data_IF_268397992937
#
_entry.id   IF_268397992937
#
_cell.length_a   1.000
_cell.length_b   1.000
_cell.length_c   1.000
_cell.angle_alpha   90.00
_cell.angle_beta   90.00
_cell.angle_gamma   90.00
#
_symmetry.space_group_name_H-M   'P 1'
#
loop_
_entity.id
_entity.type
_entity.pdbx_description
1 polymer ?
#
# COMPACT_ATOMS: atom_id res chain seq x y z
N UNK A 1 -2.01 -26.66 7.24
CA UNK A 1 -3.91 -25.62 7.05
C UNK A 1 -3.82 -25.43 5.37
N UNK A 2 -4.87 -25.02 5.51
CA UNK A 2 -4.75 -24.63 3.94
C UNK A 2 -5.32 -22.72 4.13
N UNK A 3 -4.84 -22.13 3.29
CA UNK A 3 -4.61 -20.80 3.62
C UNK A 3 -5.98 -20.09 2.75
N UNK A 4 -6.05 -19.21 3.53
CA UNK A 4 -7.34 -18.73 3.27
C UNK A 4 -7.38 -17.97 1.82
N UNK A 5 -8.58 -18.24 1.00
CA UNK A 5 -8.94 -17.54 -0.14
C UNK A 5 -9.18 -16.32 -0.26
N UNK A 6 -8.17 -15.91 -1.22
CA UNK A 6 -8.17 -14.61 -0.90
C UNK A 6 -9.35 -13.93 -1.66
N UNK A 7 -10.13 -12.88 -1.11
CA UNK A 7 -11.00 -11.59 -2.04
C UNK A 7 -10.55 -10.84 -2.67
N UNK A 8 -10.83 -11.07 -3.84
CA UNK A 8 -10.46 -10.42 -4.77
C UNK A 8 -11.25 -9.17 -6.27
N UNK A 9 -10.73 -7.93 -6.71
CA UNK A 9 -11.45 -7.53 -7.44
C UNK A 9 -10.64 -7.08 -8.72
N UNK A 10 -11.08 -7.40 -9.58
CA UNK A 10 -10.67 -7.66 -11.44
C UNK A 10 -10.43 -6.76 -11.97
N UNK A 11 -10.11 -5.51 -12.57
CA UNK A 11 -10.49 -4.15 -13.46
C UNK A 11 -9.67 -4.63 -14.83
N UNK A 12 -10.08 -4.64 -15.94
CA UNK A 12 -9.71 -4.12 -16.97
C UNK A 12 -9.06 -5.91 -17.33
N UNK A 13 -8.07 -5.38 -18.41
CA UNK A 13 -7.63 -7.05 -19.11
C UNK A 13 -6.25 -6.54 -19.94
N UNK A 14 -5.08 -7.76 -19.37
CA UNK A 14 -3.85 -7.37 -20.23
C UNK A 14 -2.95 -8.24 -19.09
N UNK A 15 -2.10 -7.38 -18.85
CA UNK A 15 -0.54 -7.90 -17.61
C UNK A 15 -1.20 -7.91 -16.81
N UNK A 16 -0.99 -8.66 -15.86
CA UNK A 16 -1.37 -8.50 -14.19
C UNK A 16 -0.64 -7.39 -13.59
N UNK A 17 -1.15 -6.35 -13.04
CA UNK A 17 -0.76 -5.52 -12.33
C UNK A 17 -1.58 -5.71 -10.69
N UNK A 18 -0.63 -6.63 -9.56
CA UNK A 18 -1.15 -6.62 -8.51
C UNK A 18 -1.15 -5.26 -7.52
N UNK A 19 -2.21 -5.22 -6.65
CA UNK A 19 -2.37 -3.90 -5.89
C UNK A 19 -3.03 -4.20 -4.42
N UNK A 20 -1.63 -4.13 -3.39
CA UNK A 20 -2.62 -4.68 -2.16
C UNK A 20 -1.86 -3.53 -1.07
N UNK A 21 -3.30 -3.26 -0.48
CA UNK A 21 -3.39 -2.43 0.33
C UNK A 21 -2.78 -2.30 1.58
N UNK A 22 -2.92 -1.28 2.62
CA UNK A 22 -2.64 -0.84 3.85
C UNK A 22 -3.45 -1.45 5.00
N UNK A 23 -2.73 -1.48 6.40
CA UNK A 23 -3.23 -2.18 8.02
C UNK A 23 -4.55 -1.30 7.85
N UNK A 24 -6.00 -1.70 8.46
CA UNK A 24 -6.80 -1.59 8.55
C UNK A 24 -7.67 -1.39 7.72
N UNK A 25 -7.61 -1.45 6.19
CA UNK A 25 -8.10 -1.13 5.35
C UNK A 25 -8.55 -2.11 4.38
N UNK A 26 -9.47 -1.78 3.27
CA UNK A 26 -9.24 -3.07 2.11
C UNK A 26 -9.34 -2.91 0.76
N UNK A 27 -9.11 -3.43 -0.44
CA UNK A 27 -9.20 -3.25 -1.99
C UNK A 27 -9.16 -1.53 -2.41
N UNK A 28 -10.38 -0.96 -1.28
CA UNK A 28 -11.21 0.24 -2.00
C UNK A 28 -9.91 1.39 -1.54
N UNK A 29 -9.58 1.37 -0.96
CA UNK A 29 -8.20 1.98 -0.57
C UNK A 29 -7.74 2.80 -1.32
N UNK A 30 -7.05 1.71 -2.87
CA UNK A 30 -6.32 1.72 -3.81
C UNK A 30 -7.33 1.74 -4.95
N UNK A 31 -8.70 2.25 -4.92
CA UNK A 31 -9.22 2.43 -6.31
C UNK A 31 -9.67 4.01 -6.72
N UNK A 32 -9.19 4.96 -5.65
CA UNK A 32 -8.96 6.30 -6.49
C UNK A 32 -7.63 5.89 -7.49
N UNK A 33 -6.98 5.32 -7.75
CA UNK A 33 -5.85 4.61 -8.26
C UNK A 33 -6.33 4.37 -9.68
N UNK A 34 -7.44 3.67 -9.55
CA UNK A 34 -8.20 2.68 -10.91
C UNK A 34 -7.83 3.84 -12.11
N UNK A 35 -8.86 4.99 -12.36
CA UNK A 35 -8.79 5.79 -13.62
C UNK A 35 -7.36 5.74 -13.84
N UNK A 36 -6.12 6.50 -13.12
CA UNK A 36 -4.88 6.63 -13.92
C UNK A 36 -4.55 5.27 -14.38
N UNK A 37 -4.12 3.85 -13.96
CA UNK A 37 -4.28 3.09 -14.47
C UNK A 37 -4.80 2.38 -15.43
N UNK A 38 -6.19 2.65 -15.34
CA UNK A 38 -6.69 2.42 -16.44
C UNK A 38 -6.37 3.23 -17.92
N UNK A 39 -5.91 4.72 -17.74
CA UNK A 39 -5.61 5.76 -18.80
C UNK A 39 -3.76 4.89 -19.20
N UNK A 40 -3.25 4.20 -18.03
CA UNK A 40 -1.65 3.75 -18.71
C UNK A 40 -1.90 2.77 -19.49
N UNK A 41 -3.12 1.95 -19.62
CA UNK A 41 -3.55 0.25 -19.98
C UNK A 41 -3.08 -0.66 -20.31
N UNK A 42 -3.40 -1.70 -21.00
CA UNK A 42 -2.95 -2.71 -21.25
C UNK A 42 -2.69 -3.45 -19.78
N UNK A 43 -3.10 -3.48 -18.47
CA UNK A 43 -3.25 -4.05 -17.10
C UNK A 43 -4.19 -4.63 -17.27
N UNK A 44 -4.43 -5.64 -16.50
CA UNK A 44 -5.47 -6.20 -15.38
C UNK A 44 -4.99 -6.02 -13.92
N UNK A 45 -6.39 -4.97 -13.56
CA UNK A 45 -5.57 -4.98 -12.36
C UNK A 45 -6.60 -5.24 -10.97
N UNK A 46 -5.52 -6.65 -10.65
CA UNK A 46 -5.95 -7.07 -9.44
C UNK A 46 -5.65 -6.33 -7.96
N UNK A 47 -6.74 -6.42 -7.16
CA UNK A 47 -6.74 -5.52 -5.96
C UNK A 47 -7.20 -6.83 -5.06
N UNK A 48 -6.28 -7.22 -4.00
CA UNK A 48 -6.58 -8.15 -3.01
C UNK A 48 -6.68 -7.46 -2.01
N UNK A 49 -7.54 -8.39 -1.16
CA UNK A 49 -7.80 -7.89 0.28
C UNK A 49 -7.43 -8.87 0.97
N UNK A 50 -5.96 -8.53 2.02
CA UNK A 50 -4.85 -8.87 3.07
C UNK A 50 -6.01 -10.08 3.72
N UNK A 51 -5.31 -10.73 4.79
CA UNK A 51 -6.50 -11.79 5.43
C UNK A 51 -6.69 -11.08 6.78
N UNK A 52 -7.88 -11.17 6.98
CA UNK A 52 -8.69 -10.60 8.22
C UNK A 52 -8.69 -9.54 8.07
N UNK A 53 -8.77 -8.82 6.40
CA UNK A 53 -9.25 -7.48 5.79
C UNK A 53 -10.51 -7.70 4.90
N UNK A 54 -10.95 -6.72 4.57
CA UNK A 54 -12.11 -6.39 3.65
C UNK A 54 -13.25 -8.01 3.19
N UNK A 55 -12.99 -8.69 2.65
CA UNK A 55 -13.46 -9.85 2.09
C UNK A 55 -12.49 -10.84 2.09
N UNK A 56 -11.31 -11.11 2.67
CA UNK A 56 -10.46 -12.78 2.47
C UNK A 56 -10.43 -12.71 4.11
N UNK A 57 -10.97 -14.11 4.79
CA UNK A 57 -10.64 -14.22 5.85
C UNK A 57 -9.42 -14.38 6.27
N UNK A 58 -9.49 -14.34 8.13
CA UNK A 58 -8.16 -14.19 8.59
C UNK A 58 -7.55 -15.58 8.45
N UNK A 59 -5.52 -15.78 8.43
CA UNK A 59 -4.80 -16.92 8.67
C UNK A 59 -5.60 -16.90 10.34
N UNK A 60 -5.10 -18.73 9.96
CA UNK A 60 -4.76 -19.39 11.33
C UNK A 60 -3.82 -19.61 11.50
N UNK A 61 -3.67 -19.77 13.05
CA UNK A 61 -2.28 -19.87 13.88
C UNK A 61 -1.45 -18.55 14.62
N UNK A 62 -0.59 -18.08 14.26
CA UNK A 62 0.18 -16.58 14.50
C UNK A 62 -0.30 -15.71 14.02
N UNK A 63 -0.37 -15.78 12.46
CA UNK A 63 -1.28 -14.63 11.80
C UNK A 63 -0.14 -13.20 11.65
N UNK A 64 1.53 -13.39 11.55
CA UNK A 64 2.68 -12.44 11.56
C UNK A 64 2.80 -11.66 10.18
N UNK A 65 3.73 -11.48 10.25
CA UNK A 65 4.25 -9.97 9.02
C UNK A 65 4.55 -11.51 7.99
N UNK A 66 5.27 -12.62 8.42
CA UNK A 66 5.87 -13.82 7.75
C UNK A 66 4.72 -14.80 6.66
N UNK A 67 3.76 -15.22 7.83
CA UNK A 67 2.39 -15.97 7.58
C UNK A 67 2.04 -14.87 6.57
N UNK A 68 1.83 -13.72 6.65
CA UNK A 68 1.32 -12.29 5.31
C UNK A 68 2.14 -12.69 4.14
N UNK A 69 3.41 -12.98 4.53
CA UNK A 69 4.05 -12.71 3.21
C UNK A 69 4.82 -14.06 2.24
N UNK A 70 3.92 -14.82 2.83
CA UNK A 70 3.66 -16.33 2.39
C UNK A 70 2.71 -16.60 1.83
N UNK A 71 1.86 -16.29 2.56
CA UNK A 71 0.03 -16.02 1.90
C UNK A 71 0.13 -15.35 0.37
N UNK A 72 0.49 -13.85 0.27
CA UNK A 72 1.09 -13.32 -0.57
C UNK A 72 1.61 -14.00 -2.01
N UNK A 73 2.72 -14.45 -1.31
CA UNK A 73 3.55 -15.09 -2.27
C UNK A 73 2.99 -16.48 -2.74
N UNK A 74 1.87 -17.27 -1.99
CA UNK A 74 0.60 -18.45 -2.71
C UNK A 74 -0.11 -17.74 -3.46
N UNK A 75 -0.62 -16.75 -3.33
CA UNK A 75 -2.15 -16.09 -3.67
C UNK A 75 -1.28 -15.49 -5.34
N UNK A 76 -0.09 -14.81 -5.60
CA UNK A 76 0.61 -14.31 -6.94
C UNK A 76 0.68 -16.08 -7.01
N UNK A 77 1.47 -17.40 -7.19
CA UNK A 77 1.79 -18.54 -7.23
C UNK A 77 0.48 -18.93 -8.32
N UNK A 78 -0.75 -18.41 -7.51
CA UNK A 78 -2.35 -19.44 -7.86
C UNK A 78 -3.02 -18.64 -8.61
N UNK A 79 -2.90 -17.00 -8.78
CA UNK A 79 -3.20 -16.35 -9.68
C UNK A 79 -2.65 -16.00 -10.94
N UNK A 80 -1.67 -16.42 -11.27
CA UNK A 80 -0.67 -15.29 -12.26
C UNK A 80 0.78 -16.78 -12.75
N UNK A 81 1.00 -17.55 -11.49
CA UNK A 81 1.63 -18.58 -11.80
C UNK A 81 3.46 -18.01 -12.24
N UNK A 82 3.90 -18.33 -13.32
CA UNK A 82 5.38 -17.71 -13.48
C UNK A 82 5.03 -16.43 -14.40
N UNK A 83 3.97 -16.46 -15.41
CA UNK A 83 3.45 -15.10 -15.74
C UNK A 83 4.28 -13.66 -14.99
N UNK A 84 5.21 -12.71 -15.82
CA UNK A 84 5.30 -11.52 -15.38
C UNK A 84 4.65 -10.63 -14.85
N UNK A 85 4.52 -9.81 -13.60
CA UNK A 85 3.50 -8.83 -13.53
C UNK A 85 3.93 -7.63 -12.52
N UNK A 86 3.19 -6.62 -12.61
CA UNK A 86 4.15 -5.25 -11.99
C UNK A 86 3.30 -5.10 -10.33
N UNK A 87 3.77 -4.69 -9.56
CA UNK A 87 3.09 -4.47 -8.36
C UNK A 87 3.54 -3.48 -6.92
N UNK A 88 2.03 -2.54 -6.82
CA UNK A 88 1.85 -1.69 -6.10
C UNK A 88 1.62 -1.89 -4.60
N UNK A 89 2.60 -1.62 -3.84
CA UNK A 89 1.97 -1.48 -2.27
C UNK A 89 1.79 -0.24 -1.55
N UNK A 90 0.98 -0.16 -0.23
CA UNK A 90 1.13 0.61 0.45
C UNK A 90 0.69 0.33 1.17
N UNK A 91 1.71 1.23 2.39
CA UNK A 91 2.48 0.96 4.25
C UNK A 91 2.44 -0.67 3.92
N UNK A 92 2.01 -1.45 4.88
CA UNK A 92 2.32 -2.57 5.03
C UNK A 92 2.41 -3.43 3.68
N UNK A 93 1.19 -3.12 2.84
CA UNK A 93 1.27 -3.69 1.73
C UNK A 93 2.82 -3.24 0.65
N UNK A 94 2.88 -2.14 1.13
CA UNK A 94 4.53 -1.54 0.30
C UNK A 94 5.70 -2.50 0.85
N UNK A 95 5.84 -2.86 2.11
CA UNK A 95 7.11 -4.13 2.82
C UNK A 95 6.39 -5.52 2.01
N UNK A 96 5.24 -5.93 2.52
CA UNK A 96 5.03 -7.28 1.33
C UNK A 96 4.62 -7.19 0.06
N UNK A 97 4.67 -6.41 -1.35
CA UNK A 97 5.20 -5.98 -2.13
C UNK A 97 6.78 -6.04 -2.51
N UNK A 98 7.71 -5.35 -1.44
CA UNK A 98 9.15 -5.36 -1.68
C UNK A 98 9.60 -6.85 -1.03
N UNK A 99 9.12 -7.65 -0.43
CA UNK A 99 9.04 -9.46 0.10
C UNK A 99 9.10 -10.24 -1.55
N UNK A 100 7.84 -9.72 -1.88
CA UNK A 100 7.48 -10.66 -3.11
C UNK A 100 8.54 -10.06 -3.97
N UNK A 101 8.86 -9.11 -4.26
CA UNK A 101 10.35 -8.53 -5.08
C UNK A 101 11.37 -9.56 -4.73
N UNK A 102 11.55 -9.64 -3.72
CA UNK A 102 12.88 -10.29 -3.06
C UNK A 102 13.16 -11.73 -3.24
N UNK A 103 11.97 -12.70 -3.37
CA UNK A 103 11.09 -13.85 -3.56
C UNK A 103 11.20 -13.92 -5.28
N UNK A 104 10.55 -13.41 -5.91
CA UNK A 104 10.61 -13.05 -7.41
C UNK A 104 11.24 -12.31 -8.37
N UNK A 105 12.56 -12.23 -8.38
CA UNK A 105 12.92 -10.96 -8.69
C UNK A 105 13.29 -10.91 -10.04
N UNK A 106 13.08 -11.52 -10.40
CA UNK A 106 12.27 -11.98 -12.13
C UNK A 106 11.56 -12.13 -12.87
N UNK A 107 10.52 -12.15 -11.76
CA UNK A 107 8.86 -11.97 -12.35
C UNK A 107 8.38 -10.94 -11.74
N UNK A 108 8.76 -9.89 -11.43
CA UNK A 108 8.74 -8.66 -11.11
C UNK A 108 9.31 -7.75 -11.55
N UNK A 109 8.46 -7.17 -12.68
CA UNK A 109 8.91 -6.62 -13.76
C UNK A 109 8.65 -4.56 -13.23
N UNK A 110 8.33 -4.46 -12.43
CA UNK A 110 7.62 -2.64 -11.95
C UNK A 110 7.06 -3.00 -10.55
N UNK A 111 7.66 -2.02 -9.77
CA UNK A 111 7.47 -1.65 -8.43
C UNK A 111 6.73 -0.51 -8.25
N UNK A 112 5.76 0.00 -7.80
CA UNK A 112 5.18 0.56 -7.13
C UNK A 112 4.76 0.69 -5.60
N UNK A 113 5.40 1.99 -4.48
CA UNK A 113 5.28 2.04 -3.33
C UNK A 113 4.56 3.35 -3.35
N UNK A 114 3.71 3.54 -2.26
CA UNK A 114 2.82 4.54 -1.63
C UNK A 114 2.99 4.46 -0.10
N UNK A 115 3.77 5.57 0.71
CA UNK A 115 4.11 5.76 1.58
C UNK A 115 4.34 4.56 2.65
N UNK A 116 5.03 3.36 1.81
CA UNK A 116 5.82 2.19 1.81
C UNK A 116 5.90 2.00 4.01
N UNK A 117 5.80 0.90 4.48
CA UNK A 117 6.34 0.30 5.60
C UNK A 117 8.08 0.26 5.29
N UNK A 118 8.56 0.54 5.74
CA UNK A 118 10.17 0.35 5.09
C UNK A 118 10.81 -0.58 6.44
N UNK A 119 11.07 -0.26 7.64
CA UNK A 119 10.78 -1.15 8.75
C UNK A 119 9.84 -1.54 9.06
N UNK A 120 9.67 -2.95 10.00
CA UNK A 120 8.40 -3.38 10.37
C UNK A 120 8.34 -2.49 12.07
N UNK A 121 9.95 -2.70 12.58
CA UNK A 121 9.83 -1.85 14.15
C UNK A 121 9.49 -0.64 13.85
N UNK A 122 8.85 -0.20 14.22
CA UNK A 122 8.07 1.10 14.59
C UNK A 122 8.76 2.19 15.43
N UNK A 123 9.74 1.70 16.19
CA UNK A 123 10.78 2.26 16.78
C UNK A 123 12.05 2.67 16.36
N UNK A 124 12.08 2.10 14.81
CA UNK A 124 13.07 2.11 14.11
C UNK A 124 13.26 3.58 13.40
N UNK A 125 11.91 3.45 12.99
CA UNK A 125 11.52 4.80 11.66
C UNK A 125 11.27 5.94 12.09
N UNK A 126 12.09 7.02 11.37
CA UNK A 126 12.32 8.27 11.48
C UNK A 126 11.00 9.28 11.23
N UNK A 127 9.92 9.79 12.49
CA UNK A 127 8.54 10.02 11.64
C UNK A 127 8.34 11.41 12.36
N UNK A 128 8.16 12.40 10.94
CA UNK A 128 8.31 13.74 11.87
C UNK A 128 6.86 13.86 12.78
N UNK A 129 6.98 15.29 13.74
CA UNK A 129 6.03 15.15 14.42
C UNK A 129 4.52 15.41 13.68
N UNK A 130 3.31 14.87 14.54
CA UNK A 130 1.90 15.53 14.13
C UNK A 130 2.02 16.82 13.39
N UNK A 131 1.24 16.81 12.28
CA UNK A 131 1.38 18.06 11.89
C UNK A 131 -0.41 17.61 10.95
N UNK A 132 -1.37 18.63 11.67
CA UNK A 132 -2.69 19.02 10.82
C UNK A 132 -2.67 20.55 10.00
N UNK A 133 -2.27 21.08 8.91
CA UNK A 133 -2.30 22.17 7.65
C UNK A 133 -3.69 22.75 7.14
N UNK A 134 -4.74 21.82 7.28
CA UNK A 134 -5.97 22.73 7.46
C UNK A 134 -6.93 21.74 7.98
N UNK A 135 -7.79 22.96 8.54
CA UNK A 135 -9.08 22.41 9.10
C UNK A 135 -10.22 23.02 8.84
N UNK A 136 -11.20 22.26 8.70
CA UNK A 136 -12.68 22.98 8.21
C UNK A 136 -13.56 22.48 9.71
N UNK A 137 -13.63 23.70 10.40
CA UNK A 137 -14.04 23.36 11.99
C UNK A 137 -15.42 23.16 11.51
N UNK A 138 -16.38 23.94 10.99
CA UNK A 138 -17.39 23.15 10.25
C UNK A 138 -18.00 22.03 10.07
N UNK A 139 -16.84 21.10 9.33
CA UNK A 139 -17.08 19.93 8.83
C UNK A 139 -17.02 19.09 10.25
N UNK A 140 -16.02 18.89 11.06
CA UNK A 140 -15.55 18.69 12.01
C UNK A 140 -16.71 18.57 13.01
N UNK A 141 -17.42 19.93 13.15
CA UNK A 141 -18.78 20.05 14.06
C UNK A 141 -20.20 18.84 13.83
N UNK A 142 -19.90 18.78 12.69
CA UNK A 142 -20.95 17.91 11.80
C UNK A 142 -20.59 16.15 12.04
N UNK A 143 -19.24 15.83 12.11
CA UNK A 143 -19.26 14.50 12.17
C UNK A 143 -19.00 13.85 13.39
N UNK A 144 -20.06 12.68 13.01
CA UNK A 144 -20.06 11.55 14.35
C UNK A 144 -18.71 10.92 14.78
N UNK A 145 -18.78 10.78 16.28
CA UNK A 145 -17.45 11.20 17.16
C UNK A 145 -16.60 9.74 16.44
N UNK A 146 -17.58 8.52 16.08
CA UNK A 146 -16.90 7.34 15.94
C UNK A 146 -16.04 7.26 14.37
N UNK A 147 -16.96 7.85 13.54
CA UNK A 147 -16.84 8.15 12.28
C UNK A 147 -15.02 9.05 12.13
N UNK A 148 -15.34 9.89 12.85
CA UNK A 148 -14.43 10.75 12.91
C UNK A 148 -12.94 10.34 12.98
N UNK A 149 -13.23 9.65 14.27
CA UNK A 149 -11.76 9.18 15.36
C UNK A 149 -10.65 8.49 14.21
N UNK A 150 -10.91 7.95 13.32
CA UNK A 150 -9.64 7.35 12.12
C UNK A 150 -9.17 8.51 11.21
N UNK A 151 -10.08 9.28 11.16
CA UNK A 151 -9.83 10.66 9.93
C UNK A 151 -8.90 11.46 10.71
N UNK A 152 -9.31 11.70 11.74
CA UNK A 152 -8.53 12.67 12.95
C UNK A 152 -7.41 12.11 13.21
N UNK A 153 -7.14 10.90 13.05
CA UNK A 153 -6.06 10.49 13.77
C UNK A 153 -4.81 10.85 12.29
N UNK A 154 -5.44 10.17 10.94
CA UNK A 154 -4.48 10.14 9.64
C UNK A 154 -4.60 11.27 8.81
N UNK A 155 -5.21 12.19 8.94
CA UNK A 155 -5.64 12.84 7.65
C UNK A 155 -4.73 14.43 8.13
N UNK A 156 -3.69 14.62 7.59
CA UNK A 156 -3.10 15.88 7.61
C UNK A 156 -4.15 17.42 6.53
N UNK A 157 -4.50 16.55 6.01
CA UNK A 157 -5.99 17.78 5.47
C UNK A 157 -7.28 17.43 5.81
N UNK A 158 -7.71 18.11 6.70
CA UNK A 158 -9.41 17.81 7.30
C UNK A 158 -9.85 18.62 6.76
N UNK A 159 -10.24 18.65 5.70
CA UNK A 159 -11.50 19.26 4.43
C UNK A 159 -12.67 18.24 3.98
N UNK A 160 -13.48 19.16 3.92
CA UNK A 160 -14.46 17.99 3.13
C UNK A 160 -14.23 16.95 2.03
N UNK A 161 -13.43 17.59 1.33
CA UNK A 161 -13.10 16.64 -0.51
C UNK A 161 -12.18 15.56 0.48
N UNK A 162 -11.46 16.04 1.03
CA UNK A 162 -10.50 14.73 2.08
C UNK A 162 -11.44 13.61 2.67
N UNK A 163 -11.91 14.59 3.34
CA UNK A 163 -13.54 13.54 4.17
C UNK A 163 -14.09 12.68 3.55
N UNK A 164 -14.81 13.34 2.10
CA UNK A 164 -15.71 12.19 1.08
C UNK A 164 -14.94 11.33 0.81
N UNK A 165 -13.39 11.56 0.22
CA UNK A 165 -12.39 10.52 0.07
C UNK A 165 -12.36 9.01 1.29
N UNK A 166 -12.23 9.96 2.05
CA UNK A 166 -11.60 8.83 3.32
C UNK A 166 -13.05 8.18 3.83
N UNK A 167 -14.18 8.99 3.60
CA UNK A 167 -15.67 7.93 3.63
C UNK A 167 -15.49 6.94 2.98
N UNK A 168 -15.55 7.41 1.60
CA UNK A 168 -15.54 6.28 0.43
C UNK A 168 -14.92 5.16 0.54
N UNK A 169 -13.73 5.54 0.83
CA UNK A 169 -12.13 4.58 0.40
C UNK A 169 -11.96 3.55 1.31
N UNK A 170 -12.09 4.49 2.71
CA UNK A 170 -10.87 4.11 4.01
C UNK A 170 -12.34 3.38 4.85
N UNK A 171 -12.99 4.32 5.60
CA UNK A 171 -13.84 3.91 6.31
C UNK A 171 -15.10 2.47 5.97
N UNK A 172 -15.65 1.67 5.02
CA UNK A 172 -16.04 0.75 4.79
C UNK A 172 -14.89 -0.52 4.56
N UNK A 173 -13.78 -0.38 4.70
CA UNK A 173 -12.44 -1.07 5.20
C UNK A 173 -13.01 -1.45 6.20
N UNK A 174 -12.11 -0.23 6.98
CA UNK A 174 -11.42 -0.21 8.46
C UNK A 174 -13.07 -0.57 9.54
N UNK A 175 -14.43 -0.46 9.03
CA UNK A 175 -15.43 -1.22 9.49
C UNK A 175 -15.41 -2.38 9.26
N UNK A 176 -14.40 -3.55 8.79
CA UNK A 176 -14.55 -4.56 8.43
C UNK A 176 -13.47 -5.82 8.95
N UNK A 177 -12.54 -5.10 9.66
CA UNK A 177 -11.25 -5.59 10.43
C UNK A 177 -11.30 -6.80 11.31
N UNK A 178 -10.85 -7.71 11.01
CA UNK A 178 -11.34 -8.87 12.11
C UNK A 178 -10.16 -8.14 13.72
N UNK A 179 -10.53 -7.91 14.36
CA UNK A 179 -9.74 -7.49 15.20
C UNK A 179 -8.61 -8.30 16.22
N UNK A 180 -9.05 -9.45 15.88
CA UNK A 180 -8.09 -10.07 16.31
C UNK A 180 -7.35 -10.72 15.87
N UNK A 181 -6.97 -10.62 14.44
CA UNK A 181 -6.26 -10.96 12.96
C UNK A 181 -4.91 -9.60 13.18
N UNK A 182 -5.47 -8.50 13.20
CA UNK A 182 -4.89 -7.60 13.45
C UNK A 182 -4.25 -7.49 14.74
N UNK A 183 -4.92 -7.73 15.91
CA UNK A 183 -3.65 -7.84 17.05
C UNK A 183 -2.39 -8.92 16.90
N UNK A 184 -3.04 -10.11 16.47
CA UNK A 184 -1.97 -11.29 16.10
C UNK A 184 -0.72 -10.88 15.23
N UNK A 185 -0.97 -9.81 13.85
CA UNK A 185 -0.43 -9.41 12.79
C UNK A 185 0.19 -8.21 13.68
N UNK A 186 -0.11 -7.69 14.73
CA UNK A 186 0.52 -6.10 15.26
C UNK A 186 1.65 -6.91 16.36
N UNK A 187 1.32 -8.19 17.08
CA UNK A 187 2.15 -8.89 17.75
C UNK A 187 3.10 -9.70 17.27
N UNK A 188 3.04 -10.02 15.93
CA UNK A 188 3.81 -10.68 15.20
C UNK A 188 4.59 -9.70 14.08
N UNK A 189 4.67 -8.31 14.07
CA UNK A 189 4.89 -7.29 12.79
C UNK A 189 6.58 -6.74 12.80
N UNK A 190 7.27 -7.97 12.69
CA UNK A 190 8.66 -8.23 12.58
C UNK A 190 8.74 -9.23 11.10
N UNK A 191 9.90 -9.31 10.17
CA UNK A 191 10.03 -10.13 9.02
C UNK A 191 11.08 -10.95 9.62
N UNK A 192 10.96 -12.50 9.28
CA UNK A 192 12.44 -13.22 9.24
C UNK A 192 13.81 -12.83 8.98
N UNK A 193 14.73 -12.35 9.27
CA UNK A 193 15.76 -12.36 8.66
C UNK A 193 16.17 -10.92 8.34
N UNK A 194 17.03 -10.45 7.12
CA UNK A 194 17.36 -8.96 6.84
C UNK A 194 16.18 -8.30 5.79
N UNK A 195 16.15 -7.11 6.00
CA UNK A 195 14.73 -6.50 5.15
C UNK A 195 15.29 -6.84 3.11
N UNK A 196 13.90 -6.86 2.64
CA UNK A 196 13.74 -7.18 1.09
C UNK A 196 15.06 -6.76 0.46
N UNK A 197 15.74 -5.28 1.08
CA UNK A 197 16.25 -5.08 -0.51
C UNK A 197 17.66 -5.42 -0.11
N UNK A 198 17.96 -5.92 1.27
CA UNK A 198 19.18 -6.07 1.28
C UNK A 198 19.68 -8.01 1.21
N UNK A 199 18.74 -8.15 0.50
CA UNK A 199 18.55 -9.57 0.15
C UNK A 199 18.27 -9.31 -1.69
N UNK A 200 17.71 -8.64 -2.39
CA UNK A 200 17.62 -8.47 -3.53
C UNK A 200 18.92 -7.43 -3.89
N UNK A 201 19.45 -6.91 -2.99
CA UNK A 201 20.77 -5.62 -3.37
C UNK A 201 20.12 -4.77 -4.08
N UNK A 202 20.05 -5.48 -5.47
CA UNK A 202 19.74 -3.92 -6.85
C UNK A 202 18.46 -4.48 -7.50
N UNK A 203 17.43 -3.69 -7.76
CA UNK A 203 16.06 -4.15 -8.34
C UNK A 203 16.47 -2.75 -9.90
N UNK A 204 16.86 -3.11 -10.77
CA UNK A 204 16.57 -2.38 -11.89
C UNK A 204 15.73 -2.67 -13.02
N UNK A 205 14.45 -2.60 -12.22
CA UNK A 205 13.33 -2.14 -13.19
C UNK A 205 12.12 -0.96 -12.76
N UNK A 206 11.60 -0.47 -13.82
CA UNK A 206 11.20 1.10 -13.32
C UNK A 206 10.30 0.63 -11.41
N UNK A 207 10.61 1.36 -11.05
CA UNK A 207 10.13 1.86 -9.49
C UNK A 207 9.72 3.08 -8.99
N UNK A 208 8.45 2.98 -8.82
CA UNK A 208 7.80 4.36 -8.18
C UNK A 208 7.84 4.33 -6.66
N UNK A 209 8.07 5.61 -5.92
CA UNK A 209 7.84 5.77 -4.85
C UNK A 209 7.32 6.85 -4.32
N UNK A 210 6.40 6.85 -4.06
CA UNK A 210 5.73 8.42 -2.90
C UNK A 210 5.54 8.16 -1.54
N UNK A 211 5.81 9.74 -1.15
CA UNK A 211 5.84 9.55 0.24
C UNK A 211 5.14 10.96 0.96
N UNK A 212 4.46 11.11 1.79
CA UNK A 212 3.66 12.59 2.45
C UNK A 212 4.94 13.15 2.98
N UNK A 213 5.33 14.65 3.19
CA UNK A 213 6.04 14.96 3.91
C UNK A 213 5.89 15.04 5.24
N UNK A 214 4.21 15.16 5.73
CA UNK A 214 3.73 14.92 7.07
C UNK A 214 3.04 13.48 7.14
N UNK A 215 3.90 12.65 6.85
CA UNK A 215 3.88 11.12 7.39
C UNK A 215 3.95 10.86 8.40
N UNK A 216 3.43 11.22 9.60
CA UNK A 216 3.87 11.00 10.99
C UNK A 216 3.51 9.24 11.46
N UNK A 217 3.43 8.39 10.12
CA UNK A 217 3.20 7.13 10.91
C UNK A 217 4.20 6.43 10.49
N UNK A 218 4.66 6.06 9.05
CA UNK A 218 5.86 5.59 8.46
C UNK A 218 6.79 6.28 8.01
N UNK A 219 7.03 7.64 8.06
CA UNK A 219 7.82 9.03 7.58
C UNK A 219 8.00 9.13 6.07
N UNK A 220 9.18 9.30 5.94
CA UNK A 220 10.18 9.38 4.81
C UNK A 220 10.88 9.52 4.35
N UNK A 221 11.97 9.86 5.54
CA UNK A 221 13.24 9.79 5.47
C UNK A 221 13.77 8.17 4.93
N UNK A 222 13.48 7.15 5.57
CA UNK A 222 13.55 5.89 5.30
C UNK A 222 13.04 5.30 4.08
N UNK A 223 11.67 5.63 3.48
CA UNK A 223 11.66 5.60 1.66
C UNK A 223 12.98 6.44 1.48
N UNK A 224 13.57 7.45 1.51
CA UNK A 224 14.57 8.24 0.94
C UNK A 224 15.71 6.99 0.88
N UNK A 225 16.13 6.70 2.17
CA UNK A 225 17.27 5.77 1.82
C UNK A 225 17.12 4.91 1.13
N UNK A 226 15.98 4.08 0.73
CA UNK A 226 15.13 2.85 -0.45
C UNK A 226 16.39 3.36 -1.92
N UNK A 227 16.80 4.47 -1.85
CA UNK A 227 16.84 4.57 -3.62
C UNK A 227 17.88 4.32 -3.60
N UNK A 228 19.32 4.19 -3.16
CA UNK A 228 20.33 3.31 -3.60
C UNK A 228 19.92 2.05 -4.31
N UNK A 229 18.83 1.52 -4.03
CA UNK A 229 18.69 0.00 -4.41
C UNK A 229 17.83 -0.08 -5.43
N UNK A 230 17.50 1.21 -6.51
CA UNK A 230 16.76 1.48 -7.29
C UNK A 230 17.05 2.30 -8.36
N UNK A 231 17.82 1.39 -8.81
CA UNK A 231 18.79 2.66 -10.21
C UNK A 231 17.18 3.17 -11.52
N UNK A 232 16.30 2.60 -11.40
CA UNK A 232 15.35 2.98 -11.83
C UNK A 232 14.70 3.84 -11.47
N UNK A 233 14.48 4.69 -10.46
CA UNK A 233 13.79 4.83 -9.65
C UNK A 233 13.26 6.48 -9.60
N UNK A 234 11.66 6.61 -9.66
CA UNK A 234 10.76 7.71 -9.89
C UNK A 234 10.87 7.92 -8.37
N UNK A 235 11.41 9.31 -7.62
CA UNK A 235 11.12 9.27 -6.10
C UNK A 235 10.72 10.47 -5.83
N UNK A 236 9.06 10.90 -5.44
CA UNK A 236 8.46 12.06 -4.88
C UNK A 236 8.10 12.30 -3.16
N UNK A 237 8.36 13.07 -2.81
CA UNK A 237 7.91 13.95 -1.24
C UNK A 237 6.96 14.82 -1.87
N UNK A 238 5.41 14.39 -1.50
CA UNK A 238 4.74 15.47 -1.41
C UNK A 238 4.53 16.32 -0.15
N UNK A 239 4.40 17.45 -0.57
CA UNK A 239 3.62 18.78 0.59
C UNK A 239 2.52 18.50 0.97
N UNK A 240 1.65 18.86 1.53
CA UNK A 240 0.08 19.00 2.48
C UNK A 240 -0.20 17.05 2.00
N UNK A 241 0.58 16.36 2.26
CA UNK A 241 0.46 14.69 1.91
C UNK A 241 1.06 13.99 3.12
N UNK A 242 0.11 13.35 4.14
CA UNK A 242 0.34 12.58 5.24
C UNK A 242 0.21 11.55 4.23
N UNK A 243 -0.23 9.51 5.36
CA UNK A 243 0.06 8.39 5.16
C UNK A 243 -1.21 8.43 4.21
N UNK A 244 -1.75 8.78 3.94
CA UNK A 244 -3.03 8.87 2.85
C UNK A 244 -2.79 9.46 1.64
N UNK A 245 -1.36 9.74 0.91
CA UNK A 245 -0.75 10.24 0.19
C UNK A 245 -1.74 10.36 -1.63
N UNK A 246 -1.79 9.22 -1.42
CA UNK A 246 -2.83 9.05 -2.96
C UNK A 246 -4.56 9.78 -2.54
N UNK A 247 -5.31 9.90 -1.41
CA UNK A 247 -6.08 10.73 -1.60
C UNK A 247 -5.65 12.13 -1.08
N UNK A 248 -4.76 12.32 -0.42
CA UNK A 248 -4.37 14.18 -0.05
C UNK A 248 -3.74 14.36 -1.31
N UNK A 249 -3.06 13.68 -2.01
CA UNK A 249 -2.57 14.37 -3.39
C UNK A 249 -3.21 13.82 -4.90
N UNK A 250 -4.47 13.65 -4.85
CA UNK A 250 -4.88 12.66 -6.13
C UNK A 250 -4.16 12.75 -7.12
N UNK A 251 -4.26 13.99 -7.77
CA UNK A 251 -4.34 14.33 -9.02
C UNK A 251 -2.47 13.86 -9.33
N UNK A 252 -1.43 14.57 -8.62
CA UNK A 252 0.08 14.10 -8.61
C UNK A 252 0.27 12.94 -8.79
N UNK A 253 -0.50 12.26 -7.53
CA UNK A 253 0.05 10.53 -7.36
C UNK A 253 -0.86 9.65 -8.45
N UNK A 254 -1.87 10.09 -8.82
CA UNK A 254 -2.41 9.37 -10.31
C UNK A 254 -1.49 9.87 -11.39
N UNK A 255 -0.99 10.67 -12.04
CA UNK A 255 0.01 11.02 -12.81
C UNK A 255 1.34 10.63 -12.32
N UNK A 256 2.11 10.25 -11.41
CA UNK A 256 2.94 9.20 -11.13
C UNK A 256 2.66 8.31 -11.60
N UNK A 257 1.65 7.79 -10.90
CA UNK A 257 1.50 5.83 -10.93
C UNK A 257 1.28 5.36 -11.87
N UNK A 258 0.27 6.48 -12.85
CA UNK A 258 -0.07 6.28 -15.10
C UNK A 258 1.54 6.00 -15.33
N UNK A 259 1.91 7.37 -15.45
CA UNK A 259 3.48 7.37 -15.89
C UNK A 259 4.46 5.58 -15.50
N UNK A 260 4.53 6.08 -13.95
CA UNK A 260 5.53 4.22 -13.86
C UNK A 260 4.46 3.27 -15.05
N UNK A 261 3.30 3.36 -14.37
CA UNK A 261 2.35 1.92 -15.42
C UNK A 261 2.88 1.71 -17.13
N UNK A 262 2.70 2.60 -17.89
CA UNK A 262 2.97 3.41 -18.86
C UNK A 262 4.57 2.82 -19.19
N UNK A 263 5.76 2.77 -18.42
CA UNK A 263 6.89 2.18 -18.08
C UNK A 263 7.21 0.80 -17.93
N UNK A 264 6.43 0.39 -16.59
CA UNK A 264 6.49 -0.84 -16.38
C UNK A 264 6.38 -1.95 -17.52
N UNK A 265 5.36 -1.31 -18.33
CA UNK A 265 4.82 -2.21 -19.47
C UNK A 265 5.54 -2.42 -20.64
N UNK A 266 6.61 -2.04 -20.45
CA UNK A 266 7.46 -1.56 -21.85
C UNK A 266 8.80 -2.69 -21.37
N UNK A 267 8.81 -3.58 -20.17
CA UNK A 267 9.52 -4.45 -19.46
C UNK A 267 9.21 -5.96 -19.58
N UNK A 268 7.91 -5.67 -20.27
CA UNK A 268 7.29 -7.31 -20.18
C UNK A 268 6.84 -8.07 -22.26
#
# INVERSE_FOLDING_TARGET
MSQPAPHIVRRGFGRPLLLVHGLGVDHRFLLPLDDALEAAGGWERIYVDLPGFGGTPALEGEGGLPEFADWLDDVVADLVGEEPLAVLGTSIGGLLVRELVARRPEQVTGLALLAPVVDPDPDARDVPERTILEKDEALLAELDEEEAEPFLDLAVIQTRPVWEQFREHVLPGAQRVDEDALTRLQDGYALEGPLPEERFGTYDRPTLIVTGRQDDKVGFMDQLALAEHFPRLTLAMLDRAGHNVHLDQEQAVGAMVQNWAEDAAREL
#
